data_IF_385153494472
#
_entry.id   IF_385153494472
#
_cell.length_a   1.000
_cell.length_b   1.000
_cell.length_c   1.000
_cell.angle_alpha   90.00
_cell.angle_beta   90.00
_cell.angle_gamma   90.00
#
_symmetry.space_group_name_H-M   'P 1'
#
loop_
_entity.id
_entity.type
_entity.pdbx_description
1 polymer ?
#
# COMPACT_ATOMS: atom_id res chain seq x y z
N UNK A 1 -7.07 43.52 -0.04
CA UNK A 1 -6.73 41.52 -0.41
C UNK A 1 -5.74 41.15 1.13
N UNK A 2 -6.29 40.78 2.66
CA UNK A 2 -5.48 40.59 3.18
C UNK A 2 -5.21 38.87 3.48
N UNK A 3 -3.52 38.79 2.92
CA UNK A 3 -2.94 37.09 3.03
C UNK A 3 -3.42 36.50 4.47
N UNK A 4 -4.25 35.49 4.58
CA UNK A 4 -4.27 34.76 5.33
C UNK A 4 -2.92 34.04 5.61
N UNK A 5 -2.68 34.24 6.84
CA UNK A 5 -1.64 33.64 7.52
C UNK A 5 -2.06 32.16 7.67
N UNK A 6 -1.09 31.27 7.24
CA UNK A 6 -1.07 29.35 7.24
C UNK A 6 -1.02 29.32 8.78
N UNK A 7 -1.52 28.28 9.26
CA UNK A 7 -1.79 27.80 10.82
C UNK A 7 -0.36 27.49 11.29
N UNK A 8 0.14 27.70 12.12
CA UNK A 8 1.50 26.74 12.58
C UNK A 8 0.89 25.66 13.12
N UNK A 9 1.33 24.54 12.95
CA UNK A 9 1.18 23.42 13.46
C UNK A 9 2.22 22.53 14.24
N UNK A 10 2.35 22.21 15.39
CA UNK A 10 3.83 21.88 15.56
C UNK A 10 4.33 20.38 15.18
N UNK A 11 5.28 20.88 14.93
CA UNK A 11 6.46 19.24 14.03
C UNK A 11 6.60 18.50 14.87
N UNK A 12 5.88 17.09 14.63
CA UNK A 12 5.94 15.53 15.44
C UNK A 12 6.91 15.27 14.64
N UNK A 13 8.14 15.74 14.37
CA UNK A 13 9.13 14.93 14.12
C UNK A 13 10.52 15.49 15.13
N UNK A 14 10.49 14.73 16.36
CA UNK A 14 11.64 15.24 17.22
C UNK A 14 12.75 14.14 16.67
N UNK A 15 13.26 13.79 15.57
CA UNK A 15 14.28 13.43 15.18
C UNK A 15 14.75 14.19 13.46
N UNK A 16 16.17 14.74 13.28
CA UNK A 16 16.64 16.30 12.93
C UNK A 16 16.31 16.11 11.37
N UNK A 17 16.12 17.54 11.13
CA UNK A 17 16.42 17.67 9.65
C UNK A 17 15.08 17.43 8.70
N UNK A 18 13.93 18.30 8.60
CA UNK A 18 13.73 18.37 7.16
C UNK A 18 13.42 19.56 6.67
N UNK A 19 14.74 19.59 5.49
CA UNK A 19 14.63 20.83 4.55
C UNK A 19 13.64 21.03 3.67
N UNK A 20 13.11 22.03 2.93
CA UNK A 20 12.28 21.81 2.17
C UNK A 20 12.78 21.84 0.76
N UNK A 21 12.31 20.97 0.19
CA UNK A 21 12.64 20.81 -1.10
C UNK A 21 11.56 21.20 -2.11
N UNK A 22 12.23 21.95 -3.03
CA UNK A 22 11.69 22.35 -4.12
C UNK A 22 11.79 22.13 -5.20
N UNK A 23 11.06 21.44 -6.13
CA UNK A 23 11.49 20.99 -7.21
C UNK A 23 10.99 21.47 -8.71
N UNK A 24 11.64 21.51 -9.30
CA UNK A 24 11.38 22.55 -10.78
C UNK A 24 11.11 21.33 -11.65
N UNK A 25 9.98 21.15 -12.50
CA UNK A 25 9.43 20.48 -13.78
C UNK A 25 10.72 20.75 -14.87
N UNK A 26 10.92 19.68 -15.74
CA UNK A 26 11.57 19.62 -16.79
C UNK A 26 10.95 18.74 -17.13
N UNK A 27 10.44 19.03 -18.70
CA UNK A 27 9.67 17.97 -19.58
C UNK A 27 10.95 16.51 -20.34
N UNK A 28 10.45 16.05 -20.89
CA UNK A 28 11.09 15.30 -22.32
C UNK A 28 10.22 14.29 -22.47
N UNK A 29 10.16 14.12 -24.13
CA UNK A 29 9.26 13.54 -24.69
C UNK A 29 10.06 12.09 -25.50
N UNK A 30 9.08 11.02 -25.52
CA UNK A 30 9.48 9.64 -25.79
C UNK A 30 10.41 9.00 -27.04
N UNK A 31 10.98 7.77 -26.38
CA UNK A 31 11.39 7.63 -28.31
C UNK A 31 10.82 5.81 -28.08
N UNK A 32 10.39 5.26 -29.89
CA UNK A 32 9.92 4.22 -29.75
C UNK A 32 10.75 2.92 -29.02
N UNK A 33 10.39 1.82 -29.08
CA UNK A 33 9.89 0.71 -29.79
C UNK A 33 11.28 -0.57 -30.04
N UNK A 34 11.17 -1.98 -29.66
CA UNK A 34 11.07 -2.73 -30.32
C UNK A 34 10.25 -4.02 -29.84
N UNK A 35 9.92 -4.78 -30.72
CA UNK A 35 9.29 -6.08 -30.54
C UNK A 35 10.01 -7.36 -30.73
N UNK A 36 9.90 -8.40 -29.90
CA UNK A 36 10.53 -10.15 -30.37
C UNK A 36 9.61 -10.36 -29.50
N UNK A 37 8.47 -11.35 -30.22
CA UNK A 37 8.30 -12.51 -30.91
C UNK A 37 8.30 -13.60 -30.12
N UNK A 38 7.97 -14.50 -29.73
CA UNK A 38 7.82 -15.71 -28.85
C UNK A 38 8.39 -17.23 -29.93
N UNK A 39 8.63 -18.18 -28.93
CA UNK A 39 8.39 -19.55 -29.49
C UNK A 39 8.25 -20.46 -27.95
N UNK A 40 8.07 -21.73 -27.96
CA UNK A 40 7.16 -22.65 -27.24
C UNK A 40 8.37 -23.75 -26.94
N UNK A 41 8.25 -25.09 -25.83
CA UNK A 41 8.55 -26.33 -25.53
C UNK A 41 8.86 -26.34 -24.71
N UNK A 42 8.78 -27.94 -23.79
CA UNK A 42 8.21 -29.16 -23.73
C UNK A 42 7.84 -29.54 -22.77
N UNK A 43 7.49 -30.26 -22.56
CA UNK A 43 6.41 -31.14 -21.67
C UNK A 43 7.84 -32.17 -20.48
N UNK A 44 7.05 -32.49 -19.19
CA UNK A 44 7.32 -33.91 -18.75
C UNK A 44 7.20 -34.17 -16.70
N UNK A 45 6.32 -33.84 -16.20
CA UNK A 45 5.95 -35.38 -16.32
C UNK A 45 7.04 -36.18 -15.02
N UNK A 46 6.53 -35.88 -13.94
CA UNK A 46 7.23 -36.44 -12.72
C UNK A 46 5.93 -37.28 -11.57
N UNK A 47 6.03 -38.01 -11.88
CA UNK A 47 4.80 -38.96 -10.81
C UNK A 47 5.53 -38.51 -9.74
N UNK A 48 4.53 -38.12 -8.31
CA UNK A 48 4.67 -37.73 -6.64
C UNK A 48 4.08 -39.38 -6.42
N UNK A 49 4.96 -40.50 -5.43
CA UNK A 49 4.63 -41.35 -4.95
C UNK A 49 4.10 -41.03 -3.55
N UNK A 50 2.73 -40.99 -3.08
CA UNK A 50 2.46 -40.83 -2.21
C UNK A 50 2.44 -41.94 -1.47
N UNK A 51 3.40 -41.78 -0.18
CA UNK A 51 3.82 -43.33 0.97
C UNK A 51 2.80 -42.88 1.93
N UNK A 52 1.62 -44.02 1.59
CA UNK A 52 0.27 -44.21 2.78
C UNK A 52 0.86 -44.90 4.28
N UNK A 53 1.44 -43.67 4.67
CA UNK A 53 1.70 -44.26 6.26
C UNK A 53 -0.04 -44.35 6.81
N UNK A 54 0.01 -45.42 7.23
CA UNK A 54 -1.66 -45.84 7.78
C UNK A 54 -1.36 -45.72 8.96
N UNK A 55 -2.26 -44.12 9.22
CA UNK A 55 -1.76 -43.72 10.75
C UNK A 55 -3.58 -44.80 11.59
N UNK A 56 -3.07 -45.42 12.46
CA UNK A 56 -4.25 -45.93 13.36
C UNK A 56 -5.00 -45.06 13.97
N UNK A 57 -6.09 -45.13 14.13
CA UNK A 57 -7.29 -44.67 14.55
C UNK A 57 -6.61 -44.72 16.54
N UNK A 58 -5.97 -43.95 16.67
CA UNK A 58 -5.77 -43.41 17.74
C UNK A 58 -6.50 -41.98 17.88
N UNK A 59 -7.43 -42.05 18.39
CA UNK A 59 -8.15 -40.76 19.54
C UNK A 59 -7.86 -40.39 20.46
N UNK A 60 -6.71 -39.86 20.41
CA UNK A 60 -6.13 -38.73 21.26
C UNK A 60 -7.00 -37.58 21.73
N UNK A 61 -7.68 -37.66 22.96
CA UNK A 61 -8.41 -36.54 23.14
C UNK A 61 -7.38 -35.39 23.13
N UNK A 62 -7.59 -34.31 22.41
CA UNK A 62 -6.77 -33.43 21.97
C UNK A 62 -7.02 -32.40 23.34
N UNK A 63 -5.95 -31.80 24.03
CA UNK A 63 -6.25 -30.86 25.25
C UNK A 63 -7.96 -30.14 25.31
N UNK A 64 -8.88 -30.41 26.28
CA UNK A 64 -9.72 -30.23 26.56
C UNK A 64 -9.73 -28.38 26.89
N UNK A 65 -9.65 -27.37 25.66
CA UNK A 65 -9.64 -25.92 26.24
C UNK A 65 -10.37 -25.34 27.32
N UNK A 66 -9.95 -24.61 28.47
CA UNK A 66 -10.54 -24.54 29.64
C UNK A 66 -11.67 -23.48 28.87
N UNK A 67 -12.92 -23.68 29.86
CA UNK A 67 -13.80 -22.56 29.44
C UNK A 67 -13.51 -20.85 29.40
N UNK A 68 -12.39 -20.36 30.09
CA UNK A 68 -11.72 -19.38 29.98
C UNK A 68 -10.69 -18.92 28.25
N UNK A 69 -10.31 -20.31 28.63
CA UNK A 69 -9.67 -20.08 27.01
C UNK A 69 -10.12 -20.48 25.06
N UNK A 70 -11.39 -20.99 26.14
CA UNK A 70 -12.56 -20.86 24.99
C UNK A 70 -13.46 -19.63 25.18
N UNK A 71 -13.86 -19.01 26.07
CA UNK A 71 -14.31 -17.55 26.14
C UNK A 71 -13.24 -16.56 25.20
N UNK A 72 -12.37 -16.55 25.77
CA UNK A 72 -10.88 -15.60 24.98
C UNK A 72 -10.46 -15.65 23.72
N UNK A 73 -10.99 -17.22 23.09
CA UNK A 73 -10.73 -17.67 21.74
C UNK A 73 -11.98 -17.64 21.07
N UNK A 74 -13.62 -17.03 21.44
CA UNK A 74 -14.16 -17.01 21.43
C UNK A 74 -14.85 -15.37 21.14
N UNK A 75 -13.87 -14.54 22.09
CA UNK A 75 -14.24 -12.99 21.87
C UNK A 75 -13.57 -12.58 21.25
N UNK A 76 -12.26 -13.79 21.38
CA UNK A 76 -11.27 -13.14 20.19
C UNK A 76 -11.95 -13.07 18.55
N UNK A 77 -12.99 -14.07 18.19
CA UNK A 77 -13.45 -14.05 17.24
C UNK A 77 -14.28 -13.31 16.63
N UNK A 78 -15.37 -13.02 17.80
CA UNK A 78 -15.91 -11.70 18.20
C UNK A 78 -15.69 -10.40 17.18
N UNK A 79 -14.37 -10.25 18.32
CA UNK A 79 -13.39 -8.93 17.80
C UNK A 79 -12.70 -9.05 16.01
N UNK A 80 -12.40 -10.39 15.63
CA UNK A 80 -12.12 -9.97 14.84
C UNK A 80 -12.72 -9.89 13.67
N UNK A 81 -14.02 -10.61 13.94
CA UNK A 81 -14.83 -10.38 12.55
C UNK A 81 -15.16 -8.82 12.56
N UNK A 82 -15.49 -8.37 14.21
CA UNK A 82 -16.10 -7.00 13.71
C UNK A 82 -14.80 -5.93 12.80
N UNK A 83 -14.06 -6.35 13.44
CA UNK A 83 -12.92 -5.22 12.67
C UNK A 83 -12.86 -5.77 11.83
N UNK A 84 -12.35 -6.63 11.05
CA UNK A 84 -12.49 -7.30 9.65
C UNK A 84 -13.89 -6.35 8.95
N UNK A 85 -15.12 -6.47 9.12
CA UNK A 85 -16.29 -5.48 9.08
C UNK A 85 -15.52 -3.92 8.38
N UNK A 86 -14.45 -3.83 8.97
CA UNK A 86 -14.08 -2.21 8.34
C UNK A 86 -14.00 -2.25 6.96
N UNK A 87 -14.65 -1.60 6.16
CA UNK A 87 -14.55 -1.89 5.21
C UNK A 87 -13.01 -0.79 4.06
N UNK A 88 -12.77 -0.64 3.47
CA UNK A 88 -11.53 0.30 2.76
C UNK A 88 -11.44 -0.18 0.88
N UNK A 89 -10.81 0.78 0.01
CA UNK A 89 -10.50 0.84 -0.80
C UNK A 89 -8.66 -0.27 -1.18
N UNK A 90 -8.49 -0.53 -2.30
CA UNK A 90 -7.64 -0.87 -2.42
C UNK A 90 -6.76 -0.20 -3.09
N UNK A 91 -5.66 0.10 -2.58
CA UNK A 91 -4.84 1.63 -3.27
C UNK A 91 -3.31 0.83 -3.79
N UNK A 92 -2.46 1.45 -4.38
CA UNK A 92 -1.13 1.63 -4.59
C UNK A 92 -0.39 2.65 -3.87
N UNK A 93 0.36 2.67 -2.70
CA UNK A 93 1.12 3.59 -2.52
C UNK A 93 2.41 3.63 -2.62
N UNK A 94 2.84 4.80 -3.57
CA UNK A 94 4.23 4.83 -4.23
C UNK A 94 4.38 5.76 -3.36
N UNK A 95 5.90 5.20 -2.92
CA UNK A 95 7.15 6.32 -2.26
C UNK A 95 8.27 6.75 -2.90
N UNK A 96 9.16 8.18 -2.95
CA UNK A 96 10.07 8.34 -3.67
C UNK A 96 10.84 9.68 -2.93
N UNK A 97 12.38 9.42 -2.70
CA UNK A 97 12.80 10.32 -2.08
C UNK A 97 14.53 10.56 -2.48
N UNK A 98 14.44 11.53 -3.67
CA UNK A 98 15.41 11.48 -4.80
C UNK A 98 15.51 10.11 -5.13
N UNK A 99 16.59 9.52 -5.51
CA UNK A 99 16.63 8.21 -6.37
C UNK A 99 15.86 6.81 -5.94
N UNK A 100 15.65 6.78 -4.32
CA UNK A 100 15.44 5.93 -3.57
C UNK A 100 13.43 5.84 -4.03
N UNK A 101 12.72 4.51 -3.79
CA UNK A 101 11.72 4.86 -4.12
C UNK A 101 10.70 3.41 -3.93
N UNK A 102 9.98 3.35 -3.37
CA UNK A 102 9.21 2.36 -2.67
C UNK A 102 7.76 2.35 -2.84
N UNK A 103 7.34 1.08 -3.27
CA UNK A 103 5.18 1.12 -3.41
C UNK A 103 5.32 -0.03 -2.73
N UNK A 104 3.59 0.06 -2.04
CA UNK A 104 3.04 -1.50 -1.46
C UNK A 104 1.80 -0.95 -1.84
N UNK A 105 0.98 -2.15 -1.73
CA UNK A 105 -0.66 -2.55 -2.03
C UNK A 105 -1.06 -2.23 -0.26
N UNK A 106 -2.27 -1.24 -0.27
CA UNK A 106 -2.51 -0.82 0.98
C UNK A 106 -3.94 -0.56 1.23
N UNK A 107 -4.78 -0.92 2.23
CA UNK A 107 -5.91 -0.89 2.26
C UNK A 107 -6.45 0.00 3.40
N UNK A 108 -5.76 0.44 4.50
CA UNK A 108 -5.65 1.76 5.23
C UNK A 108 -5.32 3.14 4.35
N UNK A 109 -6.08 3.47 3.71
CA UNK A 109 -6.49 4.85 3.33
C UNK A 109 -7.24 5.41 3.58
N UNK A 110 -7.40 6.91 4.04
CA UNK A 110 -8.91 7.39 4.07
C UNK A 110 -8.56 8.69 4.13
N UNK A 111 -9.77 9.29 3.57
CA UNK A 111 -9.66 11.25 3.83
C UNK A 111 -9.93 12.02 5.10
N UNK A 112 -8.87 12.45 5.66
CA UNK A 112 -8.83 13.18 7.17
C UNK A 112 -9.09 14.78 6.94
N UNK A 113 -9.10 15.55 6.18
CA UNK A 113 -9.58 16.80 5.88
C UNK A 113 -10.27 17.33 4.56
N UNK A 114 -11.12 18.42 4.59
CA UNK A 114 -11.16 19.40 3.42
C UNK A 114 -10.33 20.30 3.14
N UNK A 115 -9.71 20.96 4.08
CA UNK A 115 -9.30 22.26 3.85
C UNK A 115 -8.02 22.32 5.22
N UNK A 116 -6.62 22.31 4.08
CA UNK A 116 -6.19 21.92 3.67
C UNK A 116 -6.99 20.10 2.76
N UNK A 117 -7.25 19.69 1.92
CA UNK A 117 -7.64 18.39 1.85
C UNK A 117 -6.22 17.36 2.01
N UNK A 118 -6.51 16.50 2.76
CA UNK A 118 -5.85 15.61 3.50
C UNK A 118 -5.98 14.06 3.25
N UNK A 119 -5.33 13.07 3.38
CA UNK A 119 -5.82 11.64 3.65
C UNK A 119 -4.63 10.89 4.60
N UNK A 120 -4.69 9.96 4.84
CA UNK A 120 -4.28 8.81 6.10
C UNK A 120 -3.59 7.77 5.02
N UNK A 121 -2.30 7.16 5.49
CA UNK A 121 -1.81 6.37 4.67
C UNK A 121 -1.28 5.56 6.34
N UNK A 122 -1.72 4.20 7.18
CA UNK A 122 -1.11 3.76 7.80
C UNK A 122 -0.48 2.37 6.99
N UNK A 123 1.34 2.36 7.20
CA UNK A 123 1.92 1.46 7.21
C UNK A 123 2.83 0.77 8.43
N UNK A 124 2.62 -0.54 7.85
CA UNK A 124 3.64 -1.29 8.79
C UNK A 124 5.42 -0.88 9.35
N UNK A 125 5.25 -0.59 10.68
CA UNK A 125 7.02 0.05 10.79
C UNK A 125 7.81 -0.56 10.69
N UNK A 126 9.24 0.16 10.09
CA UNK A 126 10.03 -0.62 9.68
C UNK A 126 10.33 -1.21 8.30
N UNK A 127 8.89 -0.91 6.87
CA UNK A 127 9.32 -1.40 5.50
C UNK A 127 10.01 -0.17 5.21
N UNK A 128 10.53 -0.28 3.88
CA UNK A 128 11.52 0.89 3.11
C UNK A 128 10.87 2.12 3.00
N UNK A 129 8.88 1.63 2.73
CA UNK A 129 8.59 2.78 2.64
C UNK A 129 8.47 3.84 3.86
N UNK A 130 8.46 3.23 4.87
CA UNK A 130 7.80 3.71 6.00
C UNK A 130 9.59 4.80 6.76
N UNK A 131 10.29 3.88 6.09
CA UNK A 131 11.47 5.32 6.09
C UNK A 131 11.50 6.05 5.70
N UNK A 132 11.18 6.16 3.99
CA UNK A 132 11.30 7.20 2.73
C UNK A 132 10.05 7.84 3.32
N UNK A 133 9.01 7.88 3.95
CA UNK A 133 7.88 8.65 4.38
C UNK A 133 8.81 9.56 5.53
N UNK A 134 9.55 8.70 6.52
CA UNK A 134 10.28 9.69 7.40
C UNK A 134 10.72 10.71 7.21
N UNK A 135 11.83 10.43 6.19
CA UNK A 135 12.62 11.15 5.66
C UNK A 135 12.21 12.21 4.66
N UNK A 136 10.62 12.57 4.68
CA UNK A 136 9.92 13.77 4.00
C UNK A 136 9.72 13.52 2.48
N UNK A 137 10.12 12.11 1.89
CA UNK A 137 9.31 11.82 0.55
C UNK A 137 8.25 12.42 0.67
N UNK A 138 8.23 12.84 -0.95
CA UNK A 138 7.01 12.84 -1.74
C UNK A 138 6.13 11.00 -1.80
N UNK A 139 4.49 11.03 -1.53
CA UNK A 139 3.85 9.54 -2.21
C UNK A 139 2.85 10.30 -2.45
N UNK A 140 2.55 9.06 -3.28
CA UNK A 140 1.28 9.09 -3.75
C UNK A 140 0.20 7.98 -3.90
N UNK A 141 -1.20 8.12 -3.85
CA UNK A 141 -1.69 6.74 -3.52
C UNK A 141 -2.94 7.09 -4.61
N UNK A 142 -2.77 5.60 -5.45
CA UNK A 142 -3.09 5.18 -7.01
C UNK A 142 -4.27 4.54 -6.46
N UNK A 143 -5.43 4.67 -6.64
CA UNK A 143 -6.76 4.21 -6.71
C UNK A 143 -7.03 2.83 -7.25
N UNK A 144 -7.15 1.79 -7.01
CA UNK A 144 -7.44 0.71 -8.10
C UNK A 144 -8.95 0.17 -8.63
N UNK A 145 -9.11 0.27 -9.75
CA UNK A 145 -10.16 -0.30 -10.01
C UNK A 145 -10.53 -1.68 -9.71
N UNK A 146 -12.25 -1.82 -9.52
CA UNK A 146 -12.56 -2.85 -9.64
C UNK A 146 -12.59 -3.76 -10.64
N UNK A 147 -11.75 -5.48 -10.23
CA UNK A 147 -11.15 -6.18 -11.13
C UNK A 147 -9.48 -6.29 -11.36
N UNK A 148 -9.02 -5.07 -10.88
CA UNK A 148 -7.84 -4.74 -11.73
C UNK A 148 -6.89 -5.15 -12.69
N UNK A 149 -7.42 -4.83 -13.90
CA UNK A 149 -7.47 -5.21 -15.45
C UNK A 149 -5.96 -5.44 -15.23
N UNK A 150 -4.67 -4.42 -14.73
CA UNK A 150 -3.56 -4.12 -15.00
C UNK A 150 -2.66 -5.16 -13.88
N UNK A 151 -3.44 -6.01 -13.14
CA UNK A 151 -2.61 -6.41 -11.83
C UNK A 151 -1.81 -6.40 -11.22
N UNK A 152 -2.04 -4.77 -10.94
CA UNK A 152 -1.39 -3.89 -9.60
C UNK A 152 -1.21 -4.68 -8.24
N UNK A 153 -2.41 -5.15 -8.14
CA UNK A 153 -2.58 -5.87 -6.58
C UNK A 153 -1.77 -7.14 -6.41
N UNK A 154 -1.70 -7.67 -7.74
CA UNK A 154 -0.43 -8.89 -7.53
C UNK A 154 0.66 -8.93 -7.54
N UNK A 155 1.34 -7.41 -8.31
CA UNK A 155 2.70 -7.12 -8.76
C UNK A 155 3.07 -6.30 -6.97
N UNK A 156 2.32 -5.57 -6.60
CA UNK A 156 2.13 -4.21 -5.38
C UNK A 156 2.14 -5.40 -3.78
N UNK A 157 1.34 -6.53 -3.83
CA UNK A 157 1.18 -7.08 -3.17
C UNK A 157 2.67 -8.02 -1.84
N UNK A 158 3.49 -8.48 -2.67
CA UNK A 158 4.08 -9.32 -2.60
C UNK A 158 5.33 -8.08 -1.69
N UNK A 159 5.31 -7.18 -1.76
CA UNK A 159 6.68 -6.23 -1.07
C UNK A 159 7.50 -6.07 -1.86
N UNK A 160 8.50 -5.07 -1.68
CA UNK A 160 9.85 -4.76 -2.07
C UNK A 160 10.85 -5.17 -1.28
N UNK A 161 11.72 -5.09 -1.03
CA UNK A 161 13.35 -4.58 -0.02
C UNK A 161 13.62 -3.24 -0.78
N UNK A 162 14.72 -2.87 0.04
CA UNK A 162 15.41 -1.74 -0.43
C UNK A 162 16.12 -1.52 -1.54
N UNK A 163 16.28 -2.56 -1.89
CA UNK A 163 17.19 -2.61 -3.02
C UNK A 163 16.58 -3.03 -4.69
N UNK A 164 15.19 -3.55 -4.15
CA UNK A 164 14.66 -3.89 -5.68
C UNK A 164 13.78 -2.63 -6.22
N UNK A 165 13.81 -2.58 -7.60
CA UNK A 165 13.16 -1.87 -8.43
C UNK A 165 11.25 -2.00 -8.15
N UNK A 166 10.51 -1.56 -7.60
CA UNK A 166 9.11 -1.77 -7.53
C UNK A 166 8.60 -1.67 -8.61
N UNK A 167 9.17 -0.66 -9.75
CA UNK A 167 8.38 -0.51 -11.02
C UNK A 167 9.09 -1.26 -12.14
N UNK A 168 9.44 -2.41 -11.97
CA UNK A 168 9.97 -3.80 -12.93
C UNK A 168 8.60 -3.89 -14.03
N UNK A 169 8.91 -3.87 -14.79
CA UNK A 169 7.75 -3.69 -15.68
C UNK A 169 6.01 -3.21 -15.52
N UNK A 170 6.23 -2.08 -14.63
CA UNK A 170 5.01 -1.45 -14.33
C UNK A 170 5.48 -0.18 -15.01
N UNK A 171 4.33 0.18 -15.59
CA UNK A 171 4.17 1.49 -16.58
C UNK A 171 3.82 2.73 -15.42
N UNK A 172 4.76 3.77 -15.41
CA UNK A 172 4.87 5.03 -14.10
C UNK A 172 5.14 6.33 -15.51
N UNK A 173 4.49 7.51 -14.04
CA UNK A 173 4.60 8.80 -14.71
C UNK A 173 4.89 8.84 -13.40
N UNK A 174 6.11 10.57 -13.53
CA UNK A 174 6.41 10.69 -12.59
C UNK A 174 5.90 12.13 -12.21
N UNK A 175 5.26 11.78 -10.75
CA UNK A 175 4.40 13.07 -9.95
C UNK A 175 4.93 14.77 -10.04
N UNK A 176 4.24 15.55 -9.84
CA UNK A 176 4.97 16.58 -9.00
C UNK A 176 5.51 16.90 -7.99
N UNK A 177 5.61 15.65 -6.84
CA UNK A 177 5.89 15.37 -5.70
C UNK A 177 6.86 14.37 -5.94
N UNK A 178 7.46 13.98 -7.03
CA UNK A 178 8.44 12.95 -7.50
C UNK A 178 7.67 11.21 -7.06
N UNK A 179 6.58 11.31 -6.25
CA UNK A 179 5.87 9.92 -6.38
C UNK A 179 5.38 9.59 -8.07
N UNK A 180 5.93 8.40 -8.38
CA UNK A 180 5.12 7.51 -9.13
C UNK A 180 3.49 7.34 -8.80
N UNK A 181 3.02 7.92 -10.12
CA UNK A 181 1.82 7.71 -10.46
C UNK A 181 1.61 6.53 -11.55
N UNK A 182 0.72 5.53 -11.03
CA UNK A 182 0.20 4.05 -12.12
C UNK A 182 -0.54 4.60 -12.81
N UNK A 183 -0.68 5.09 -14.42
CA UNK A 183 -1.40 4.83 -15.08
C UNK A 183 -2.68 3.22 -15.43
N UNK A 184 -1.60 2.99 -15.01
CA UNK A 184 -3.40 1.20 -15.05
C UNK A 184 -4.13 1.63 -13.57
N UNK A 185 -3.70 2.49 -12.84
CA UNK A 185 -5.26 2.67 -11.64
C UNK A 185 -6.14 3.35 -12.28
N UNK A 186 -6.85 3.80 -11.48
CA UNK A 186 -8.47 4.42 -12.21
C UNK A 186 -8.31 5.99 -11.52
N UNK A 187 -7.13 6.02 -10.80
CA UNK A 187 -6.71 7.46 -10.72
C UNK A 187 -5.62 7.62 -9.85
N UNK A 188 -5.34 8.93 -9.38
CA UNK A 188 -4.04 8.88 -7.94
C UNK A 188 -4.61 10.39 -7.81
N UNK A 189 -3.43 10.29 -6.10
CA UNK A 189 -3.66 11.75 -5.51
C UNK A 189 -2.04 11.89 -5.50
N UNK A 190 -1.62 12.80 -5.06
CA UNK A 190 -0.17 12.97 -4.89
C UNK A 190 -0.01 13.90 -3.33
N UNK A 191 0.86 13.88 -3.10
CA UNK A 191 0.59 13.86 -1.28
C UNK A 191 1.86 14.08 -0.84
N UNK A 192 2.18 15.60 0.48
CA UNK A 192 3.71 15.47 1.14
C UNK A 192 2.84 15.02 2.34
N UNK A 193 3.88 14.80 3.42
CA UNK A 193 3.79 13.91 4.37
C UNK A 193 3.58 15.72 5.34
N UNK A 194 2.52 15.58 6.14
CA UNK A 194 2.60 16.64 7.06
C UNK A 194 2.56 16.46 8.37
N UNK A 195 2.74 14.96 8.95
CA UNK A 195 2.47 14.78 10.28
C UNK A 195 2.59 13.39 10.47
N UNK A 196 3.27 12.48 11.07
CA UNK A 196 2.42 11.20 11.57
C UNK A 196 2.72 10.76 12.88
N UNK A 197 2.10 10.01 13.38
CA UNK A 197 1.47 9.23 14.64
C UNK A 197 1.73 7.53 14.55
N UNK A 198 2.58 7.07 15.85
CA UNK A 198 2.66 5.78 15.91
C UNK A 198 1.34 5.18 16.36
N UNK A 199 0.83 4.51 15.66
CA UNK A 199 -0.59 3.28 16.32
C UNK A 199 -0.31 2.10 16.64
N UNK A 200 0.48 1.27 17.29
CA UNK A 200 0.51 -0.18 17.74
C UNK A 200 1.85 -0.08 16.51
N UNK A 201 1.55 -1.31 15.65
CA UNK A 201 2.73 -2.02 14.57
C UNK A 201 2.37 -1.12 13.52
N UNK A 202 1.53 0.10 13.41
CA UNK A 202 1.60 0.62 12.50
C UNK A 202 2.13 1.97 12.68
N UNK A 203 2.23 2.92 11.45
CA UNK A 203 2.58 4.12 11.57
C UNK A 203 1.52 5.07 10.73
N UNK A 204 0.92 5.53 11.12
CA UNK A 204 -0.02 6.81 10.32
C UNK A 204 0.61 8.18 9.89
N UNK A 205 0.53 8.02 8.70
CA UNK A 205 1.05 9.64 7.93
C UNK A 205 -0.24 10.02 7.58
N UNK A 206 -0.17 11.01 7.85
CA UNK A 206 -1.53 12.11 7.56
C UNK A 206 -0.17 12.98 6.22
N UNK A 207 -1.05 13.09 4.72
CA UNK A 207 -0.27 13.84 3.93
C UNK A 207 -1.54 14.87 3.18
N UNK A 208 -0.74 15.75 3.17
CA UNK A 208 -1.70 17.25 2.16
C UNK A 208 -1.60 16.69 0.78
N UNK A 209 -2.65 16.50 -0.41
CA UNK A 209 -3.05 16.48 -1.32
C UNK A 209 -2.45 17.34 -1.97
N UNK A 210 -1.80 17.77 -2.73
CA UNK A 210 -1.31 18.96 -3.81
C UNK A 210 -1.31 18.80 -5.33
N UNK A 211 -1.69 17.60 -5.54
CA UNK A 211 -1.90 17.11 -7.18
C UNK A 211 -3.11 16.16 -7.33
N UNK A 212 -3.56 15.59 -8.60
CA UNK A 212 -4.19 14.75 -8.58
C UNK A 212 -4.14 14.43 -10.20
N UNK A 213 -4.34 13.01 -10.26
CA UNK A 213 -5.00 12.61 -11.88
C UNK A 213 -6.37 11.67 -12.23
N UNK A 214 -6.98 12.03 -13.04
CA UNK A 214 -8.39 10.79 -13.34
C UNK A 214 -7.57 10.06 -14.39
N UNK A 215 -7.49 8.38 -14.23
CA UNK A 215 -7.09 7.95 -15.79
C UNK A 215 -8.52 7.36 -16.57
N UNK A 216 -9.74 7.49 -15.77
CA UNK A 216 -10.66 6.44 -15.95
C UNK A 216 -11.85 8.24 -15.82
N UNK A 217 -12.62 8.17 -17.02
CA UNK A 217 -14.00 9.08 -16.82
C UNK A 217 -15.03 8.19 -15.56
N UNK A 218 -15.00 6.90 -15.63
CA UNK A 218 -15.85 6.43 -14.84
C UNK A 218 -15.19 5.15 -14.29
N UNK A 219 -15.80 4.56 -13.24
CA UNK A 219 -15.08 3.18 -13.02
C UNK A 219 -15.33 3.19 -10.90
N UNK A 220 -15.38 2.05 -10.91
CA UNK A 220 -15.25 1.46 -9.29
C UNK A 220 -14.41 1.36 -8.77
N UNK A 221 -13.98 1.79 -7.56
CA UNK A 221 -12.71 1.56 -6.52
C UNK A 221 -13.09 0.00 -6.34
N UNK A 222 -11.83 -1.24 -6.17
CA UNK A 222 -11.91 -1.70 -5.60
C UNK A 222 -12.08 -1.81 -3.97
N UNK A 223 -12.60 -2.77 -3.41
CA UNK A 223 -12.90 -2.80 -2.00
C UNK A 223 -12.70 -3.92 -1.37
N UNK A 224 -12.02 -4.06 -0.19
CA UNK A 224 -11.56 -4.73 0.73
C UNK A 224 -12.51 -5.33 1.54
N UNK A 225 -13.08 -6.43 1.84
CA UNK A 225 -13.62 -6.84 2.66
C UNK A 225 -12.80 -7.93 3.43
N UNK A 226 -12.84 -7.45 4.50
CA UNK A 226 -12.37 -8.97 5.33
C UNK A 226 -13.17 -9.67 6.33
N UNK A 227 -12.50 -11.08 6.66
CA UNK A 227 -13.34 -12.21 7.26
C UNK A 227 -12.80 -11.91 8.80
N UNK A 228 -11.44 -11.60 8.65
CA UNK A 228 -10.79 -10.80 10.51
C UNK A 228 -10.11 -9.79 10.31
N UNK A 229 -9.97 -8.99 11.02
CA UNK A 229 -9.27 -7.48 11.42
C UNK A 229 -7.79 -8.03 11.50
N UNK A 230 -7.35 -9.05 12.34
CA UNK A 230 -5.80 -9.12 12.95
C UNK A 230 -5.03 -10.09 11.74
N UNK A 231 -5.39 -10.25 10.30
CA UNK A 231 -4.93 -10.53 9.39
C UNK A 231 -5.00 -10.35 7.96
N UNK A 232 -4.28 -9.90 6.77
CA UNK A 232 -4.56 -10.06 5.36
C UNK A 232 -4.93 -10.99 4.72
#
# INVERSE_FOLDING_TARGET
MRRRSRPRWPLCCRTRRCVRASVALRESTPSRGSRARHRPGITSGSTVRWFETSLSTGRARGPELSSEAMTDAKENAGLARALGRVASGLYIVTVRDGERANAFLASWVQQASFEPPTVTVAIKQGRPADELLCAGGGFAVNVIGEGDPNGLMKHFGKGFGPDEDPFDGIATELGSTGADLLPGAIGAIECVVRSSTEAGDHRVFVGEVVDGRSYAEDGLSAVHLRTSGFHY
#
